data_IF_676439732622
#
_entry.id   IF_676439732622
#
_cell.length_a   1.000
_cell.length_b   1.000
_cell.length_c   1.000
_cell.angle_alpha   90.00
_cell.angle_beta   90.00
_cell.angle_gamma   90.00
#
_symmetry.space_group_name_H-M   'P 1'
#
loop_
_entity.id
_entity.type
_entity.pdbx_description
1 polymer ?
#
# COMPACT_ATOMS: atom_id res chain seq x y z
N UNK A 1 13.47 45.67 72.80
CA UNK A 1 14.27 45.68 71.94
C UNK A 1 13.67 45.45 70.45
N UNK A 2 13.56 46.64 69.41
CA UNK A 2 12.64 46.86 68.72
C UNK A 2 13.03 45.85 67.42
N UNK A 3 12.15 45.50 66.58
CA UNK A 3 12.54 45.24 65.11
C UNK A 3 10.96 45.99 64.52
N UNK A 4 11.13 47.03 63.71
CA UNK A 4 10.01 48.00 63.42
C UNK A 4 9.50 47.15 62.41
N UNK A 5 8.15 46.71 62.59
CA UNK A 5 7.66 46.61 61.22
C UNK A 5 7.14 48.16 60.55
N UNK A 6 7.44 48.01 59.12
CA UNK A 6 7.36 48.96 58.54
C UNK A 6 5.78 48.44 58.00
N UNK A 7 4.68 48.59 58.61
CA UNK A 7 3.38 49.00 57.97
C UNK A 7 3.36 49.45 56.40
N UNK A 8 3.82 49.85 55.56
CA UNK A 8 4.00 49.74 54.24
C UNK A 8 2.72 49.82 53.78
N UNK A 9 1.84 49.06 53.86
CA UNK A 9 0.11 48.73 53.69
C UNK A 9 -0.80 50.12 53.34
N UNK A 10 0.09 51.25 52.96
CA UNK A 10 -0.68 52.47 52.49
C UNK A 10 -0.88 52.06 50.62
N UNK A 11 -1.82 52.15 50.70
CA UNK A 11 -2.75 51.72 48.99
C UNK A 11 -2.59 53.37 48.48
N UNK A 12 -1.52 53.37 47.72
CA UNK A 12 -0.84 53.89 46.89
C UNK A 12 -1.94 55.01 46.32
N UNK A 13 -3.01 56.08 45.91
CA UNK A 13 -4.13 55.99 45.16
C UNK A 13 -3.63 57.44 44.54
N UNK A 14 -3.63 57.29 43.12
CA UNK A 14 -3.20 58.49 42.03
C UNK A 14 -4.78 58.68 40.84
N UNK A 15 -4.36 59.66 40.57
CA UNK A 15 -5.54 60.33 40.14
C UNK A 15 -4.59 60.13 38.30
N UNK A 16 -4.89 59.72 37.16
CA UNK A 16 -4.88 59.40 35.91
C UNK A 16 -5.21 61.12 35.10
N UNK A 17 -5.01 61.25 33.92
CA UNK A 17 -4.68 62.01 33.19
C UNK A 17 -6.23 62.37 32.42
N UNK A 18 -7.46 61.72 33.09
CA UNK A 18 -8.88 61.53 32.83
C UNK A 18 -9.37 61.84 34.18
N UNK A 19 -8.82 61.99 35.07
CA UNK A 19 -9.18 62.01 36.57
C UNK A 19 -10.11 60.84 37.45
N UNK A 20 -9.79 59.91 36.88
CA UNK A 20 -9.87 58.69 37.46
C UNK A 20 -8.93 57.86 38.52
N UNK A 21 -9.63 57.85 39.89
CA UNK A 21 -8.98 56.78 40.62
C UNK A 21 -8.36 55.86 40.75
N UNK A 22 -7.00 55.37 40.70
CA UNK A 22 -6.41 54.69 40.49
C UNK A 22 -5.64 54.11 41.63
N UNK A 23 -5.42 53.02 41.81
CA UNK A 23 -4.15 52.62 42.53
C UNK A 23 -2.78 51.84 42.09
N UNK A 24 -2.83 51.94 41.15
CA UNK A 24 -1.47 51.30 39.78
C UNK A 24 -1.49 52.57 39.63
N UNK A 25 0.22 53.34 39.72
CA UNK A 25 0.47 54.65 38.38
C UNK A 25 -0.04 54.03 37.00
N UNK A 26 -0.19 55.00 36.43
CA UNK A 26 -0.55 55.16 34.85
C UNK A 26 0.24 54.33 33.93
N UNK A 27 1.39 54.46 34.08
CA UNK A 27 2.39 53.91 33.18
C UNK A 27 2.86 52.54 34.13
N UNK A 28 2.24 51.98 34.90
CA UNK A 28 2.61 50.50 35.36
C UNK A 28 1.18 49.81 34.98
N UNK A 29 0.18 50.44 35.02
CA UNK A 29 -1.43 50.21 34.31
C UNK A 29 -1.41 50.01 32.75
N UNK A 30 -0.60 50.89 32.45
CA UNK A 30 -0.18 50.81 30.73
C UNK A 30 0.10 49.53 30.55
N UNK A 31 1.65 49.68 30.93
CA UNK A 31 2.62 48.12 30.82
C UNK A 31 1.69 46.77 31.46
N UNK A 32 0.67 46.77 32.00
CA UNK A 32 0.18 45.49 32.48
C UNK A 32 -0.98 45.45 31.21
N UNK A 33 -1.29 46.48 31.11
CA UNK A 33 -2.65 46.41 29.88
C UNK A 33 -1.69 45.70 28.53
N UNK A 34 -0.78 46.42 28.38
CA UNK A 34 0.32 46.33 26.74
C UNK A 34 0.68 44.14 27.04
N UNK A 35 1.10 44.20 28.04
CA UNK A 35 1.64 42.64 28.57
C UNK A 35 0.29 41.66 28.34
N UNK A 36 -0.96 42.00 28.55
CA UNK A 36 -1.68 41.18 28.77
C UNK A 36 -2.48 40.98 27.31
N UNK A 37 -2.16 42.19 26.69
CA UNK A 37 -2.40 41.96 25.07
C UNK A 37 -1.48 40.78 24.29
N UNK A 38 -0.12 41.23 24.75
CA UNK A 38 1.21 40.48 24.31
C UNK A 38 0.33 38.93 24.25
N UNK A 39 0.53 38.67 25.73
CA UNK A 39 0.12 37.78 25.87
C UNK A 39 -1.15 36.74 25.38
N UNK A 40 -2.08 37.52 25.46
CA UNK A 40 -3.28 37.20 24.41
C UNK A 40 -2.72 36.81 23.14
N UNK A 41 -2.21 37.67 22.08
CA UNK A 41 -2.00 37.78 20.70
C UNK A 41 -0.58 36.31 20.92
N UNK A 42 0.27 35.96 21.60
CA UNK A 42 1.25 34.63 21.58
C UNK A 42 0.18 33.94 21.98
N UNK A 43 -0.95 33.64 22.61
CA UNK A 43 -1.85 32.46 23.15
C UNK A 43 -2.19 32.21 21.33
N UNK A 44 -3.13 32.78 21.02
CA UNK A 44 -3.29 33.07 19.64
C UNK A 44 -2.54 32.46 18.39
N UNK A 45 -1.13 32.71 18.81
CA UNK A 45 -0.72 32.11 17.55
C UNK A 45 0.03 31.09 17.75
N UNK A 46 -0.18 30.10 18.86
CA UNK A 46 0.42 29.09 19.31
C UNK A 46 -0.80 28.25 19.09
N UNK A 47 -1.99 28.79 19.26
CA UNK A 47 -3.47 28.10 19.04
C UNK A 47 -3.62 27.77 17.30
N UNK A 48 -2.95 28.65 16.30
CA UNK A 48 -2.92 28.69 14.95
C UNK A 48 -1.94 28.03 14.40
N UNK A 49 -0.57 27.87 15.03
CA UNK A 49 0.39 26.86 14.95
C UNK A 49 -0.17 25.66 15.37
N UNK A 50 -0.75 25.29 16.20
CA UNK A 50 -0.82 23.96 16.55
C UNK A 50 -2.05 23.52 15.63
N UNK A 51 -2.68 23.69 14.65
CA UNK A 51 -4.06 23.52 14.19
C UNK A 51 -3.32 23.52 12.87
N UNK A 52 -2.10 24.18 12.20
CA UNK A 52 -1.67 24.02 11.11
C UNK A 52 -0.64 23.07 11.38
N UNK A 53 0.10 22.65 12.40
CA UNK A 53 0.64 21.27 12.47
C UNK A 53 -0.32 19.81 12.98
N UNK A 54 -1.28 20.37 13.03
CA UNK A 54 -2.58 19.41 12.67
C UNK A 54 -3.26 18.87 11.57
N UNK A 55 -3.36 19.53 10.74
CA UNK A 55 -3.15 19.87 9.33
C UNK A 55 -2.55 19.00 8.60
N UNK A 56 -1.17 19.42 8.83
CA UNK A 56 0.56 18.26 8.10
C UNK A 56 0.06 17.28 8.39
N UNK A 57 -0.16 16.67 10.13
CA UNK A 57 -0.30 15.35 10.40
C UNK A 57 -1.13 14.48 9.85
N UNK A 58 -2.25 14.65 9.54
CA UNK A 58 -3.19 14.27 8.56
C UNK A 58 -3.11 14.42 7.49
N UNK A 59 -2.29 15.34 7.17
CA UNK A 59 -2.39 14.75 5.19
C UNK A 59 -0.83 14.22 5.15
N UNK A 60 0.15 14.19 5.99
CA UNK A 60 0.81 13.05 6.06
C UNK A 60 0.72 11.55 6.26
N UNK A 61 -0.69 11.66 7.21
CA UNK A 61 -1.12 10.49 7.65
C UNK A 61 -1.92 9.75 5.96
N UNK A 62 -2.41 10.54 5.33
CA UNK A 62 -3.28 10.24 4.67
C UNK A 62 -2.15 10.29 3.63
N UNK A 63 -1.24 10.76 3.29
CA UNK A 63 -0.37 10.41 2.04
C UNK A 63 0.54 9.09 2.37
N UNK A 64 0.66 8.64 3.98
CA UNK A 64 1.62 7.32 3.89
C UNK A 64 0.57 6.40 3.65
N UNK A 65 -0.77 6.17 3.70
CA UNK A 65 -1.62 5.56 3.36
C UNK A 65 -1.35 5.34 1.92
N UNK A 66 -2.04 5.94 1.48
CA UNK A 66 -1.72 5.81 -0.03
C UNK A 66 -0.47 5.74 -1.01
N UNK A 67 0.66 6.00 -0.38
CA UNK A 67 1.76 5.43 -0.66
C UNK A 67 2.09 3.74 -0.32
N UNK A 68 1.86 3.31 0.73
CA UNK A 68 1.64 1.82 1.08
C UNK A 68 0.44 1.46 -0.08
N UNK A 69 -0.43 1.86 -0.02
CA UNK A 69 -1.51 1.04 -1.18
C UNK A 69 -0.56 0.93 -2.47
N UNK A 70 -0.14 1.92 -3.07
CA UNK A 70 0.38 1.76 -4.04
C UNK A 70 1.84 0.57 -4.16
N UNK A 71 2.33 1.00 -3.37
CA UNK A 71 3.99 -0.34 -3.33
C UNK A 71 3.20 -1.67 -3.14
N UNK A 72 2.18 -1.65 -2.22
CA UNK A 72 1.16 -3.20 -2.32
C UNK A 72 0.75 -3.65 -3.33
N UNK A 73 0.08 -2.53 -4.10
CA UNK A 73 -0.38 -2.98 -5.78
C UNK A 73 0.36 -3.49 -6.42
N UNK A 74 1.75 -2.20 -6.44
CA UNK A 74 3.24 -2.49 -7.67
C UNK A 74 3.48 -4.05 -7.14
N UNK A 75 4.10 -4.15 -6.04
CA UNK A 75 4.61 -5.87 -5.62
C UNK A 75 3.58 -7.16 -5.89
N UNK A 76 2.26 -6.72 -5.99
CA UNK A 76 1.11 -7.67 -6.30
C UNK A 76 1.27 -7.73 -7.83
N UNK A 77 1.53 -6.93 -8.21
CA UNK A 77 1.70 -6.95 -9.73
C UNK A 77 3.03 -7.35 -10.58
N UNK A 78 4.08 -7.19 -9.74
CA UNK A 78 5.37 -8.04 -9.80
C UNK A 78 5.34 -9.23 -9.74
N UNK A 79 5.02 -9.74 -8.91
CA UNK A 79 4.35 -11.32 -8.38
C UNK A 79 3.73 -12.04 -9.26
N UNK A 80 2.87 -11.39 -9.63
CA UNK A 80 2.05 -11.89 -10.73
C UNK A 80 2.86 -12.08 -12.16
N UNK A 81 3.57 -11.38 -12.88
CA UNK A 81 4.28 -11.46 -14.01
C UNK A 81 5.18 -11.89 -13.73
N UNK A 82 5.95 -12.26 -12.71
CA UNK A 82 7.23 -12.99 -11.95
C UNK A 82 6.65 -14.67 -12.42
N UNK A 83 5.76 -15.10 -11.67
CA UNK A 83 4.21 -16.00 -11.63
C UNK A 83 4.12 -16.62 -12.72
N UNK A 84 3.68 -15.88 -14.16
CA UNK A 84 3.46 -16.24 -15.32
C UNK A 84 4.09 -16.43 -16.02
N UNK A 85 5.44 -15.67 -15.89
CA UNK A 85 6.49 -16.31 -17.08
C UNK A 85 6.78 -18.11 -16.50
N UNK A 86 6.93 -18.65 -15.01
CA UNK A 86 6.85 -19.98 -14.77
C UNK A 86 5.67 -20.90 -15.07
N UNK A 87 4.69 -20.00 -14.96
CA UNK A 87 3.48 -20.81 -15.64
C UNK A 87 3.34 -21.16 -16.87
N UNK A 88 3.74 -20.24 -17.67
CA UNK A 88 3.94 -20.30 -19.01
C UNK A 88 4.94 -20.93 -19.53
N UNK A 89 5.74 -21.33 -18.78
CA UNK A 89 7.23 -22.46 -19.49
C UNK A 89 6.68 -23.34 -18.76
N UNK A 90 6.08 -23.85 -17.77
CA UNK A 90 5.37 -25.07 -16.97
C UNK A 90 4.68 -25.70 -17.87
N UNK A 91 3.60 -25.19 -18.62
CA UNK A 91 2.63 -25.15 -19.30
C UNK A 91 3.25 -25.81 -20.87
N UNK A 92 4.18 -24.87 -21.75
CA UNK A 92 4.80 -25.73 -22.63
C UNK A 92 5.51 -26.66 -22.22
N UNK A 93 6.21 -27.17 -21.22
CA UNK A 93 6.89 -28.60 -21.45
C UNK A 93 5.72 -29.49 -20.91
N UNK A 94 4.19 -29.05 -19.86
CA UNK A 94 3.74 -30.66 -20.05
C UNK A 94 2.60 -30.27 -21.68
N UNK A 95 2.64 -29.20 -22.00
CA UNK A 95 2.56 -29.65 -23.51
C UNK A 95 2.83 -30.46 -24.52
N UNK A 96 4.20 -29.92 -24.69
CA UNK A 96 5.39 -30.67 -25.12
C UNK A 96 5.38 -32.62 -25.01
N UNK A 97 5.60 -32.79 -23.31
CA UNK A 97 5.04 -33.85 -23.45
C UNK A 97 4.09 -34.70 -23.45
N UNK A 98 2.60 -34.05 -23.54
CA UNK A 98 1.47 -34.61 -23.65
C UNK A 98 1.74 -35.04 -25.74
N UNK A 99 2.20 -34.16 -26.60
CA UNK A 99 2.38 -33.64 -28.17
C UNK A 99 3.53 -35.60 -27.84
N UNK A 100 4.20 -35.42 -27.53
CA UNK A 100 5.41 -36.68 -27.58
C UNK A 100 4.81 -38.16 -27.14
N UNK A 101 3.96 -38.15 -26.54
CA UNK A 101 2.95 -39.17 -25.74
C UNK A 101 2.23 -39.77 -26.65
N UNK A 102 1.46 -38.66 -27.42
CA UNK A 102 0.68 -38.88 -28.97
C UNK A 102 0.89 -39.56 -30.15
N UNK A 103 2.19 -38.74 -30.62
CA UNK A 103 3.25 -39.22 -31.62
C UNK A 103 3.95 -40.70 -31.34
N UNK A 104 3.97 -40.81 -29.82
CA UNK A 104 4.56 -42.18 -29.94
C UNK A 104 3.55 -43.44 -29.73
N UNK A 105 2.26 -42.76 -29.34
CA UNK A 105 1.07 -43.66 -29.51
C UNK A 105 0.80 -43.80 -31.40
N UNK A 106 0.74 -42.91 -31.91
CA UNK A 106 0.18 -43.02 -33.11
C UNK A 106 1.27 -43.96 -34.28
N UNK A 107 2.44 -43.65 -33.78
CA UNK A 107 3.82 -44.34 -34.31
C UNK A 107 3.03 -46.09 -33.86
N UNK A 108 3.21 -46.50 -32.93
CA UNK A 108 3.12 -47.56 -32.38
C UNK A 108 1.90 -48.51 -33.19
N UNK A 109 0.59 -47.12 -33.38
CA UNK A 109 -1.21 -47.72 -33.67
C UNK A 109 -0.58 -47.77 -35.52
N UNK A 110 0.59 -46.96 -36.15
CA UNK A 110 0.37 -47.56 -37.20
C UNK A 110 1.32 -48.36 -37.51
N UNK A 111 2.27 -48.88 -36.76
CA UNK A 111 3.27 -50.40 -36.91
C UNK A 111 2.01 -51.08 -36.77
N UNK A 112 1.37 -51.57 -35.63
CA UNK A 112 0.28 -52.19 -35.59
C UNK A 112 -0.29 -52.32 -36.74
N UNK A 113 -0.82 -51.19 -37.44
CA UNK A 113 -1.72 -51.39 -38.56
C UNK A 113 -0.74 -52.30 -39.90
N UNK A 114 0.25 -51.68 -39.77
CA UNK A 114 1.00 -51.97 -41.33
C UNK A 114 0.71 -53.80 -41.34
N UNK A 115 1.10 -54.09 -40.14
CA UNK A 115 1.72 -55.37 -39.48
C UNK A 115 0.17 -56.52 -40.11
N UNK A 116 -0.62 -55.91 -39.71
CA UNK A 116 -1.91 -56.21 -40.05
C UNK A 116 -2.71 -56.58 -41.54
N UNK A 117 -2.85 -55.49 -41.90
CA UNK A 117 -2.34 -55.17 -43.27
C UNK A 117 -1.45 -56.28 -44.35
N UNK A 118 -0.53 -56.26 -43.59
CA UNK A 118 0.60 -57.57 -44.62
C UNK A 118 -0.32 -58.84 -44.21
N UNK A 119 -0.59 -59.38 -42.78
CA UNK A 119 -0.80 -60.45 -42.44
C UNK A 119 -1.95 -60.46 -43.34
N UNK A 120 -3.57 -59.92 -43.53
CA UNK A 120 -4.53 -59.95 -44.30
C UNK A 120 -3.76 -60.07 -46.11
N UNK A 121 -2.67 -59.49 -46.27
CA UNK A 121 -2.80 -59.65 -47.64
C UNK A 121 -2.36 -61.18 -47.55
N UNK A 122 -1.63 -61.96 -47.02
CA UNK A 122 -1.05 -63.00 -46.70
C UNK A 122 -2.05 -64.12 -46.38
N UNK A 123 -2.87 -63.83 -46.12
CA UNK A 123 -4.11 -64.53 -45.37
C UNK A 123 -4.94 -64.73 -46.96
N UNK A 124 -5.07 -63.57 -47.65
CA UNK A 124 -5.98 -63.47 -48.86
C UNK A 124 -5.21 -64.23 -50.10
N UNK A 125 -4.02 -64.21 -49.95
CA UNK A 125 -3.21 -65.00 -50.55
C UNK A 125 -3.16 -66.78 -50.63
N UNK A 126 -3.03 -66.91 -49.34
CA UNK A 126 -3.56 -68.59 -49.18
C UNK A 126 -4.97 -69.12 -49.31
N UNK A 127 -6.03 -68.30 -49.26
CA UNK A 127 -7.63 -68.52 -49.46
C UNK A 127 -7.78 -68.65 -50.80
N UNK A 128 -7.10 -67.54 -52.23
CA UNK A 128 -7.16 -68.27 -53.28
C UNK A 128 -6.40 -68.82 -53.68
N UNK A 129 -5.27 -69.53 -53.01
CA UNK A 129 -4.76 -70.79 -53.39
C UNK A 129 -5.23 -72.01 -53.08
N UNK A 130 -5.92 -72.20 -51.72
CA UNK A 130 -7.10 -73.11 -51.53
C UNK A 130 -8.41 -73.63 -52.22
N UNK A 131 -8.88 -71.84 -52.77
CA UNK A 131 -9.90 -71.66 -53.81
C UNK A 131 -9.66 -72.67 -54.96
N UNK A 132 -8.55 -72.67 -55.38
CA UNK A 132 -7.74 -72.44 -56.81
C UNK A 132 -7.47 -74.25 -56.76
N UNK A 133 -7.70 -74.70 -55.49
CA UNK A 133 -6.93 -76.37 -55.81
C UNK A 133 -7.87 -76.97 -54.89
N UNK A 134 -9.33 -76.58 -54.62
CA UNK A 134 -10.58 -77.51 -55.15
C UNK A 134 -11.32 -77.08 -56.13
N UNK A 135 -10.95 -77.15 -57.02
CA UNK A 135 -11.37 -77.11 -58.61
C UNK A 135 -10.71 -77.41 -59.08
#
# INVERSE_FOLDING_TARGET
>A
NGLTMKNDDKVNICFDDECKIRVLSPEKFDHTKELAEQCTAFVNKIADFSDTVHVLVEILDSQAKMIETEKLRTIGQRNRVESEMDHRSRQQLALQAQIAEKKAELERCSKHYDSLVRIEAEQNKLLKNFSNSDD
#
